data_IF_909079842262
#
_entry.id   IF_909079842262
#
_cell.length_a   1.000
_cell.length_b   1.000
_cell.length_c   1.000
_cell.angle_alpha   90.00
_cell.angle_beta   90.00
_cell.angle_gamma   90.00
#
_symmetry.space_group_name_H-M   'P 1'
#
loop_
_entity.id
_entity.type
_entity.pdbx_description
1 polymer ?
#
# COMPACT_ATOMS: atom_id res chain seq x y z
N UNK A 1 -6.56 48.70 21.95
CA UNK A 1 -6.70 47.33 20.54
C UNK A 1 -8.60 47.71 20.84
N UNK A 2 -9.27 47.60 19.50
CA UNK A 2 -10.45 47.64 19.33
C UNK A 2 -10.99 45.99 19.59
N UNK A 3 -12.12 46.00 19.99
CA UNK A 3 -13.04 44.67 20.16
C UNK A 3 -12.80 44.05 18.61
N UNK A 4 -13.06 44.70 17.31
CA UNK A 4 -13.34 44.13 16.58
C UNK A 4 -12.16 43.75 15.90
N UNK A 5 -10.84 44.10 16.50
CA UNK A 5 -9.73 43.37 16.15
C UNK A 5 -9.33 42.65 16.51
N UNK A 6 -9.71 42.34 18.28
CA UNK A 6 -9.17 41.14 19.09
C UNK A 6 -10.65 40.28 18.58
N UNK A 7 -11.66 40.47 18.14
CA UNK A 7 -12.35 39.34 17.82
C UNK A 7 -12.16 38.68 16.05
N UNK A 8 -11.17 39.70 15.50
CA UNK A 8 -10.61 38.96 13.96
C UNK A 8 -9.51 38.17 14.89
N UNK A 9 -8.46 38.70 15.30
CA UNK A 9 -7.48 37.67 15.74
C UNK A 9 -7.82 36.47 16.41
N UNK A 10 -8.93 36.33 17.04
CA UNK A 10 -9.95 34.54 17.87
C UNK A 10 -9.93 34.29 16.90
N UNK A 11 -10.86 34.72 15.38
CA UNK A 11 -11.36 33.97 13.94
C UNK A 11 -10.56 33.64 13.81
N UNK A 12 -9.21 34.01 13.23
CA UNK A 12 -7.85 33.93 12.50
C UNK A 12 -7.23 32.32 13.43
N UNK A 13 -7.18 32.68 14.52
CA UNK A 13 -6.59 31.35 15.25
C UNK A 13 -7.70 30.20 15.17
N UNK A 14 -8.62 30.11 15.73
CA UNK A 14 -10.00 29.75 15.45
C UNK A 14 -10.26 28.79 13.65
N UNK A 15 -9.50 29.74 13.34
CA UNK A 15 -9.87 29.14 11.41
C UNK A 15 -8.39 28.16 11.39
N UNK A 16 -7.38 28.87 11.84
CA UNK A 16 -5.82 28.43 12.26
C UNK A 16 -5.86 26.53 12.54
N UNK A 17 -6.69 26.79 13.57
CA UNK A 17 -6.50 25.78 14.50
C UNK A 17 -7.50 24.30 13.88
N UNK A 18 -8.50 24.97 13.24
CA UNK A 18 -9.88 23.93 12.55
C UNK A 18 -8.76 23.83 10.47
N UNK A 19 -7.98 24.25 10.20
CA UNK A 19 -7.54 23.68 9.47
C UNK A 19 -6.24 22.85 9.54
N UNK A 20 -5.76 23.18 10.32
CA UNK A 20 -4.98 22.49 11.08
C UNK A 20 -5.50 20.83 11.76
N UNK A 21 -6.30 21.02 12.29
CA UNK A 21 -7.06 19.39 12.73
C UNK A 21 -7.82 18.96 11.14
N UNK A 22 -8.45 19.69 10.62
CA UNK A 22 -8.67 19.34 9.14
C UNK A 22 -7.13 18.48 8.31
N UNK A 23 -6.73 19.05 8.53
CA UNK A 23 -5.52 18.24 7.58
C UNK A 23 -4.86 17.49 8.14
N UNK A 24 -4.74 17.26 9.82
CA UNK A 24 -4.27 16.22 10.39
C UNK A 24 -5.56 14.92 10.22
N UNK A 25 -6.46 15.43 10.03
CA UNK A 25 -7.63 14.00 9.73
C UNK A 25 -7.82 13.68 8.38
N UNK A 26 -7.31 14.31 7.45
CA UNK A 26 -7.49 13.93 6.30
C UNK A 26 -6.22 13.37 5.92
N UNK A 27 -5.01 13.58 6.31
CA UNK A 27 -3.82 12.89 6.67
C UNK A 27 -4.03 11.30 7.27
N UNK A 28 -4.57 11.43 8.45
CA UNK A 28 -4.99 9.84 9.00
C UNK A 28 -5.84 9.29 8.67
N UNK A 29 -6.84 9.93 7.78
CA UNK A 29 -7.86 9.06 7.11
C UNK A 29 -7.66 8.56 6.05
N UNK A 30 -6.58 9.45 4.85
CA UNK A 30 -5.48 8.73 3.41
C UNK A 30 -4.69 7.51 4.11
N UNK A 31 -3.61 7.21 5.51
CA UNK A 31 -3.02 6.49 5.90
C UNK A 31 -3.58 5.46 6.58
N UNK A 32 -4.78 5.69 7.06
CA UNK A 32 -5.90 4.61 7.66
C UNK A 32 -6.59 3.44 6.11
N UNK A 33 -7.08 4.58 5.12
CA UNK A 33 -7.38 3.60 4.17
C UNK A 33 -6.22 2.91 3.12
N UNK A 34 -4.81 3.43 3.40
CA UNK A 34 -3.80 2.47 2.57
C UNK A 34 -3.55 1.24 3.51
N UNK A 35 -3.64 1.53 4.63
CA UNK A 35 -3.35 0.58 5.86
C UNK A 35 -4.51 -0.83 5.85
N UNK A 36 -5.72 0.14 5.54
CA UNK A 36 -6.32 -1.08 5.64
C UNK A 36 -6.48 -1.75 4.54
N UNK A 37 -6.42 -1.15 3.02
CA UNK A 37 -6.04 -2.17 2.11
C UNK A 37 -4.82 -2.78 1.75
N UNK A 38 -4.08 -2.51 2.15
CA UNK A 38 -2.78 -3.28 2.71
C UNK A 38 -3.61 -4.90 3.45
N UNK A 39 -4.17 -4.66 4.71
CA UNK A 39 -4.44 -5.48 5.60
C UNK A 39 -5.55 -6.53 4.60
N UNK A 40 -6.13 -6.12 3.80
CA UNK A 40 -7.13 -6.81 3.62
C UNK A 40 -6.57 -7.52 2.27
N UNK A 41 -5.79 -6.93 1.41
CA UNK A 41 -4.83 -7.64 0.41
C UNK A 41 -4.00 -8.84 1.23
N UNK A 42 -3.29 -8.23 2.22
CA UNK A 42 -2.85 -9.56 2.72
C UNK A 42 -3.62 -10.47 3.39
N UNK A 43 -4.40 -10.45 4.33
CA UNK A 43 -5.99 -11.16 4.93
C UNK A 43 -6.04 -12.22 3.50
N UNK A 44 -6.66 -11.24 2.09
CA UNK A 44 -7.33 -12.71 1.22
C UNK A 44 -6.16 -13.38 0.32
N UNK A 45 -4.88 -12.90 0.85
CA UNK A 45 -3.59 -13.46 -0.15
C UNK A 45 -3.25 -15.02 0.86
N UNK A 46 -3.45 -14.67 2.28
CA UNK A 46 -3.08 -15.51 3.45
C UNK A 46 -4.06 -16.89 3.31
N UNK A 47 -5.44 -16.67 2.89
CA UNK A 47 -6.51 -16.93 2.66
C UNK A 47 -6.36 -17.85 1.55
N UNK A 48 -6.11 -17.24 0.16
CA UNK A 48 -5.38 -17.77 -1.06
C UNK A 48 -4.67 -19.17 -0.78
N UNK A 49 -3.70 -18.50 -0.28
CA UNK A 49 -2.38 -19.31 -0.25
C UNK A 49 -2.42 -20.44 1.11
N UNK A 50 -3.42 -20.65 2.10
CA UNK A 50 -3.71 -21.54 3.00
C UNK A 50 -2.88 -21.07 3.97
N UNK A 51 -2.35 -20.02 4.04
CA UNK A 51 -1.34 -19.74 4.87
C UNK A 51 -1.91 -18.95 6.58
N UNK A 52 -1.22 -19.12 7.69
CA UNK A 52 -1.48 -18.38 8.86
C UNK A 52 -0.46 -17.36 9.24
N UNK A 53 -1.41 -16.68 9.89
CA UNK A 53 -0.33 -15.08 10.05
C UNK A 53 0.94 -15.50 10.54
N UNK A 54 0.61 -16.84 11.64
CA UNK A 54 2.31 -16.72 12.31
C UNK A 54 2.97 -17.59 10.82
N UNK A 55 2.88 -18.03 9.91
CA UNK A 55 3.61 -18.38 8.82
C UNK A 55 3.88 -17.07 8.17
N UNK A 56 3.09 -16.39 8.03
CA UNK A 56 3.83 -15.07 7.35
C UNK A 56 4.65 -14.11 8.41
N UNK A 57 4.69 -14.51 9.52
CA UNK A 57 5.58 -13.81 10.54
C UNK A 57 6.88 -14.30 10.37
N UNK A 58 6.84 -15.82 10.48
CA UNK A 58 7.91 -16.60 10.17
C UNK A 58 8.79 -16.37 9.16
N UNK A 59 8.22 -16.18 7.55
CA UNK A 59 8.45 -15.61 5.84
C UNK A 59 9.25 -14.33 6.25
N UNK A 60 8.12 -13.89 7.22
CA UNK A 60 9.05 -12.04 7.16
C UNK A 60 9.66 -12.04 8.53
N UNK A 61 10.49 -12.69 9.07
CA UNK A 61 11.12 -12.46 10.69
C UNK A 61 10.77 -11.63 11.34
N UNK A 62 9.75 -11.27 11.51
CA UNK A 62 9.00 -10.87 12.68
C UNK A 62 7.67 -11.37 13.43
N UNK A 63 7.66 -10.47 14.51
CA UNK A 63 6.89 -11.61 15.89
C UNK A 63 5.22 -11.80 14.98
N UNK A 64 4.28 -12.76 15.71
CA UNK A 64 3.40 -12.72 15.61
C UNK A 64 2.76 -11.38 15.79
N UNK A 65 2.70 -10.70 16.74
CA UNK A 65 2.08 -9.39 17.33
C UNK A 65 2.54 -8.30 16.42
N UNK A 66 3.59 -8.11 15.17
CA UNK A 66 4.08 -7.35 14.42
C UNK A 66 2.61 -7.70 13.02
N UNK A 67 2.71 -8.79 13.23
CA UNK A 67 1.10 -8.94 11.82
C UNK A 67 -0.07 -8.59 12.45
N UNK A 68 -0.26 -9.22 13.45
CA UNK A 68 -1.70 -8.79 14.00
C UNK A 68 -2.08 -7.65 13.83
N UNK A 69 -0.88 -6.40 14.15
CA UNK A 69 -1.04 -5.16 13.46
C UNK A 69 -1.25 -4.65 12.55
N UNK A 70 -0.31 -5.62 11.88
CA UNK A 70 -0.97 -4.74 10.48
C UNK A 70 -1.85 -5.24 9.82
N UNK A 71 -2.40 -6.88 9.99
CA UNK A 71 -3.88 -7.02 9.93
C UNK A 71 -4.74 -6.35 10.39
N UNK A 72 -4.60 -5.53 11.64
CA UNK A 72 -5.90 -4.57 11.71
C UNK A 72 -5.94 -3.55 11.12
N UNK A 73 -5.22 -3.30 10.38
CA UNK A 73 -5.68 -2.07 9.62
C UNK A 73 -5.15 -0.66 9.83
N UNK A 74 -4.81 -0.89 11.26
CA UNK A 74 -4.61 0.81 11.33
C UNK A 74 -2.98 1.32 11.90
N UNK A 75 -2.17 0.24 11.62
CA UNK A 75 -0.71 0.56 11.42
C UNK A 75 -0.38 1.48 10.43
N UNK A 76 0.42 2.35 10.63
CA UNK A 76 1.56 2.83 10.06
C UNK A 76 2.86 2.04 9.16
N UNK A 77 2.44 1.50 8.44
CA UNK A 77 3.47 0.56 8.19
C UNK A 77 4.97 1.38 6.88
N UNK A 78 6.04 0.55 7.45
CA UNK A 78 7.29 1.44 6.64
C UNK A 78 7.51 0.65 5.75
N UNK A 79 7.88 1.57 4.56
CA UNK A 79 8.55 1.05 3.34
C UNK A 79 9.23 -0.22 3.58
N UNK A 80 10.19 -0.77 4.09
CA UNK A 80 10.69 -1.93 4.52
C UNK A 80 9.70 -2.56 4.42
N UNK A 81 8.87 -2.79 5.30
CA UNK A 81 7.78 -3.65 6.27
C UNK A 81 6.61 -4.37 4.61
N UNK A 82 6.56 -2.85 3.82
CA UNK A 82 5.87 -2.93 2.46
C UNK A 82 6.13 -3.59 1.49
N UNK A 83 7.71 -3.29 1.91
CA UNK A 83 8.68 -4.71 0.61
C UNK A 83 8.63 -5.81 0.90
N UNK A 84 8.54 -6.17 2.46
CA UNK A 84 8.52 -7.80 2.18
C UNK A 84 7.04 -8.08 2.26
N UNK A 85 6.04 -7.52 2.39
CA UNK A 85 4.65 -7.95 2.01
C UNK A 85 4.47 -8.14 0.85
N UNK A 86 4.54 -7.20 -0.09
CA UNK A 86 4.66 -7.04 -1.63
C UNK A 86 5.74 -8.47 -2.15
N UNK A 87 7.04 -8.32 -2.06
CA UNK A 87 7.58 -9.80 -1.95
C UNK A 87 7.19 -10.93 -1.81
N UNK A 88 6.90 -10.87 -0.10
CA UNK A 88 6.68 -12.44 0.24
C UNK A 88 5.21 -12.95 -0.69
N UNK A 89 4.55 -11.77 -0.22
CA UNK A 89 2.98 -12.35 -0.74
C UNK A 89 2.63 -12.75 -2.21
N UNK A 90 3.70 -11.53 -2.86
CA UNK A 90 3.30 -11.19 -4.07
C UNK A 90 2.08 -10.27 -4.79
N UNK A 91 1.91 -9.58 -4.20
CA UNK A 91 0.59 -8.54 -3.84
C UNK A 91 1.02 -7.37 -4.43
N UNK A 92 0.17 -6.51 -4.62
CA UNK A 92 0.65 -4.98 -5.57
C UNK A 92 0.12 -4.19 -4.35
N UNK A 93 1.49 -3.42 -4.00
CA UNK A 93 1.26 -2.81 -2.42
C UNK A 93 1.48 -0.99 -2.87
N UNK A 94 3.12 -1.47 -3.75
CA UNK A 94 3.71 -0.51 -4.23
C UNK A 94 3.68 -0.30 -5.42
N UNK A 95 4.00 0.83 -5.86
CA UNK A 95 4.55 1.17 -7.51
C UNK A 95 5.38 0.24 -8.03
N UNK A 96 6.54 -0.17 -7.38
CA UNK A 96 7.52 -0.92 -7.55
C UNK A 96 6.61 -2.13 -8.20
N UNK A 97 5.73 -2.85 -7.81
CA UNK A 97 5.17 -4.26 -7.62
C UNK A 97 5.23 -3.73 -9.23
N UNK A 98 4.54 -3.01 -9.68
CA UNK A 98 4.06 -2.96 -11.21
C UNK A 98 5.34 -2.32 -12.37
N UNK A 99 6.30 -1.65 -11.90
CA UNK A 99 7.34 -1.15 -12.38
C UNK A 99 8.36 -2.31 -13.02
N UNK A 100 8.61 -3.45 -11.77
CA UNK A 100 9.67 -4.48 -11.82
C UNK A 100 8.89 -5.22 -12.77
N UNK A 101 7.77 -5.56 -13.11
CA UNK A 101 6.82 -6.22 -13.86
C UNK A 101 6.78 -5.60 -15.12
N UNK A 102 6.60 -4.58 -15.32
CA UNK A 102 6.92 -3.53 -16.59
C UNK A 102 8.25 -4.00 -16.88
N UNK A 103 9.03 -3.47 -16.39
CA UNK A 103 10.80 -3.70 -16.67
C UNK A 103 10.52 -5.67 -17.09
N UNK A 104 10.28 -6.20 -16.50
CA UNK A 104 10.67 -7.67 -16.92
C UNK A 104 9.90 -7.63 -17.97
N UNK A 105 9.11 -7.54 -18.89
CA UNK A 105 8.26 -7.40 -19.53
C UNK A 105 8.85 -6.94 -20.71
N UNK A 106 9.50 -5.62 -20.73
CA UNK A 106 10.43 -5.52 -20.99
C UNK A 106 11.71 -5.64 -22.17
N UNK A 107 12.00 -6.20 -20.59
CA UNK A 107 13.14 -7.35 -20.96
C UNK A 107 12.95 -8.16 -21.91
N UNK A 108 11.71 -8.57 -22.46
CA UNK A 108 11.27 -9.81 -22.82
C UNK A 108 10.55 -9.36 -24.44
N UNK A 109 9.76 -8.29 -24.25
CA UNK A 109 9.16 -7.77 -25.32
C UNK A 109 9.72 -6.64 -26.32
N UNK A 110 11.06 -5.96 -25.59
CA UNK A 110 11.27 -4.79 -26.18
C UNK A 110 11.85 -5.35 -27.48
N UNK A 111 13.11 -5.80 -26.67
CA UNK A 111 14.00 -6.80 -28.34
C UNK A 111 13.20 -6.73 -29.09
N UNK A 112 12.10 -7.76 -29.23
CA UNK A 112 11.26 -8.24 -29.96
C UNK A 112 10.30 -7.37 -30.35
N UNK A 113 9.72 -6.41 -29.68
CA UNK A 113 8.51 -5.22 -29.73
C UNK A 113 7.24 -6.09 -30.87
N UNK A 114 7.71 -7.44 -30.91
CA UNK A 114 6.62 -7.76 -31.99
C UNK A 114 5.53 -8.46 -31.42
N UNK A 115 4.60 -8.52 -31.76
CA UNK A 115 3.39 -8.96 -31.28
C UNK A 115 3.13 -10.29 -31.66
N UNK A 116 4.19 -10.55 -32.48
CA UNK A 116 4.08 -12.04 -32.24
C UNK A 116 4.73 -12.88 -31.21
N UNK A 117 5.72 -12.05 -30.46
CA UNK A 117 6.27 -12.74 -29.16
C UNK A 117 5.09 -12.81 -28.35
N UNK A 118 4.71 -11.55 -28.18
CA UNK A 118 3.60 -11.38 -27.37
C UNK A 118 2.50 -12.42 -27.43
N UNK A 119 2.09 -12.47 -28.07
CA UNK A 119 0.93 -13.59 -28.65
C UNK A 119 1.28 -14.76 -28.68
N UNK A 120 2.77 -15.56 -29.20
CA UNK A 120 3.00 -16.34 -28.69
C UNK A 120 3.08 -16.97 -27.18
N UNK A 121 3.44 -15.62 -26.39
CA UNK A 121 3.24 -16.17 -24.79
C UNK A 121 2.32 -15.97 -24.19
N UNK A 122 1.30 -15.39 -24.49
CA UNK A 122 -0.09 -15.59 -24.35
C UNK A 122 -0.95 -16.87 -24.83
N UNK A 123 -0.52 -17.36 -26.10
CA UNK A 123 -0.94 -18.28 -26.32
C UNK A 123 -0.12 -19.55 -25.58
N UNK A 124 0.69 -19.65 -24.91
CA UNK A 124 1.20 -20.98 -24.31
C UNK A 124 0.76 -20.60 -22.63
N UNK A 125 0.03 -19.59 -22.14
CA UNK A 125 -0.26 -19.11 -21.22
C UNK A 125 -1.78 -20.31 -21.37
N UNK A 126 -2.34 -19.37 -22.71
CA UNK A 126 -3.71 -19.84 -22.56
C UNK A 126 -3.94 -21.48 -22.74
N UNK A 127 -2.67 -22.04 -23.59
CA UNK A 127 -3.03 -23.39 -23.88
C UNK A 127 -2.18 -24.16 -22.97
N UNK A 128 -1.49 -23.53 -22.26
CA UNK A 128 -0.69 -24.74 -21.17
C UNK A 128 -1.88 -24.20 -20.04
#
# INVERSE_FOLDING_TARGET
MKNKEKFLALVSNEKTDTLERNTTRIKSRAMLRESQQIAIKVLMKLDELGLSQRDLAKAMEVSPQHITKIVSGKENLTIETQIKLQNILNIPILASFYEDKMMGMDKWVLPSLNEDSLNKKRLTHTKN
#
